data_IF_191081049695
#
_entry.id   IF_191081049695
#
_cell.length_a   1.000
_cell.length_b   1.000
_cell.length_c   1.000
_cell.angle_alpha   90.00
_cell.angle_beta   90.00
_cell.angle_gamma   90.00
#
_symmetry.space_group_name_H-M   'P 1'
#
loop_
_entity.id
_entity.type
_entity.pdbx_description
1 polymer ?
#
# COMPACT_ATOMS: atom_id res chain seq x y z
N UNK A 1 -27.82 3.78 16.22
CA UNK A 1 -27.04 3.82 15.03
C UNK A 1 -25.94 2.96 15.48
N UNK A 2 -26.18 1.47 15.15
CA UNK A 2 -24.85 0.36 15.43
C UNK A 2 -24.04 0.65 14.28
N UNK A 3 -22.68 0.18 15.04
CA UNK A 3 -20.95 0.58 14.62
C UNK A 3 -21.12 -0.30 13.53
N UNK A 4 -21.98 -1.46 13.26
CA UNK A 4 -21.39 -2.57 12.17
C UNK A 4 -22.42 -1.53 10.53
N UNK A 5 -23.70 -0.70 11.32
CA UNK A 5 -23.68 -0.16 9.41
C UNK A 5 -23.08 0.81 9.21
N UNK A 6 -22.01 1.46 9.93
CA UNK A 6 -21.20 2.22 9.63
C UNK A 6 -20.07 1.64 8.75
N UNK A 7 -19.19 0.53 8.93
CA UNK A 7 -18.53 -0.15 8.52
C UNK A 7 -18.91 -1.03 7.12
N UNK A 8 -20.31 -1.73 7.67
CA UNK A 8 -20.88 -1.92 6.77
C UNK A 8 -21.37 -0.90 5.49
N UNK A 9 -20.28 0.39 4.93
CA UNK A 9 -21.11 0.99 3.71
C UNK A 9 -21.48 -0.18 2.73
N UNK A 10 -22.24 0.28 1.89
CA UNK A 10 -22.80 -0.23 1.41
C UNK A 10 -21.66 0.26 -0.17
N UNK A 11 -21.38 -0.62 -0.91
CA UNK A 11 -20.71 -0.07 -2.15
C UNK A 11 -20.66 0.77 -3.16
N UNK A 12 -19.99 1.61 -2.03
CA UNK A 12 -19.45 3.03 -2.22
C UNK A 12 -18.32 3.56 -2.19
N UNK A 13 -17.99 3.42 -3.29
CA UNK A 13 -15.61 3.56 -3.44
C UNK A 13 -15.44 5.16 -2.25
N UNK A 14 -15.85 5.90 -2.05
CA UNK A 14 -14.93 7.17 -2.01
C UNK A 14 -15.33 7.48 -0.61
N UNK A 15 -16.84 6.48 -0.10
CA UNK A 15 -16.68 6.60 1.78
C UNK A 15 -15.72 5.88 2.01
N UNK A 16 -16.11 5.08 1.76
CA UNK A 16 -14.80 3.49 1.86
C UNK A 16 -13.39 4.26 1.95
N UNK A 17 -12.80 4.47 1.12
CA UNK A 17 -11.16 5.41 1.00
C UNK A 17 -11.17 6.12 2.16
N UNK A 18 -12.25 6.96 2.22
CA UNK A 18 -11.74 7.93 3.58
C UNK A 18 -12.06 7.32 4.69
N UNK A 19 -12.72 6.25 4.89
CA UNK A 19 -12.51 5.79 6.59
C UNK A 19 -11.19 4.97 6.49
N UNK A 20 -11.10 4.39 5.17
CA UNK A 20 -9.48 3.55 5.47
C UNK A 20 -8.53 4.23 5.50
N UNK A 21 -8.09 5.76 5.11
CA UNK A 21 -7.74 6.64 4.94
C UNK A 21 -7.44 7.33 6.94
N UNK A 22 -8.95 7.48 7.71
CA UNK A 22 -8.78 8.03 9.00
C UNK A 22 -7.84 7.23 9.99
N UNK A 23 -8.96 5.76 9.48
CA UNK A 23 -8.18 4.70 10.45
C UNK A 23 -6.76 4.74 10.30
N UNK A 24 -6.10 4.17 8.85
CA UNK A 24 -4.92 4.16 8.93
C UNK A 24 -4.04 5.77 9.29
N UNK A 25 -4.74 6.57 9.48
CA UNK A 25 -3.43 7.74 10.27
C UNK A 25 -3.86 7.41 11.35
N UNK A 26 -5.09 7.17 11.84
CA UNK A 26 -5.26 7.12 13.80
C UNK A 26 -4.54 6.31 14.02
N UNK A 27 -4.36 4.66 13.67
CA UNK A 27 -3.51 3.61 13.49
C UNK A 27 -2.51 3.83 13.81
N UNK A 28 -1.48 4.39 12.75
CA UNK A 28 0.09 4.77 12.64
C UNK A 28 0.26 5.69 13.31
N UNK A 29 -0.42 6.61 13.75
CA UNK A 29 0.42 8.22 14.08
C UNK A 29 -0.08 8.10 15.97
N UNK A 30 -1.42 7.29 15.94
CA UNK A 30 -1.55 7.39 17.04
C UNK A 30 -1.74 6.50 18.37
N UNK A 31 -1.36 5.14 17.59
CA UNK A 31 -1.42 3.83 18.21
C UNK A 31 0.46 4.09 18.76
N UNK A 32 1.63 4.64 18.05
CA UNK A 32 2.16 4.90 18.05
C UNK A 32 2.68 5.64 19.31
N UNK A 33 2.08 6.99 19.60
CA UNK A 33 1.68 7.77 20.46
C UNK A 33 1.31 7.49 21.40
N UNK A 34 0.31 6.31 21.93
CA UNK A 34 -0.54 6.23 23.06
C UNK A 34 0.93 4.83 23.61
N UNK A 35 1.80 4.54 23.03
CA UNK A 35 2.82 3.79 23.91
C UNK A 35 3.88 4.53 24.15
N UNK A 36 4.54 5.87 23.31
CA UNK A 36 5.30 6.81 23.47
C UNK A 36 5.00 7.44 24.69
N UNK A 37 4.07 8.49 24.64
CA UNK A 37 3.22 9.33 25.09
C UNK A 37 2.72 8.85 26.69
N UNK A 38 2.98 7.40 27.19
CA UNK A 38 2.62 6.88 28.09
C UNK A 38 4.09 7.04 28.76
N UNK A 39 4.82 6.47 27.91
CA UNK A 39 6.82 6.71 28.58
C UNK A 39 7.19 8.02 28.80
N UNK A 40 6.99 8.89 27.72
CA UNK A 40 7.27 10.70 27.65
C UNK A 40 7.10 11.44 28.12
N UNK A 41 5.22 11.22 28.47
CA UNK A 41 4.32 12.34 28.31
C UNK A 41 3.92 13.05 27.00
N UNK A 42 2.87 13.86 27.12
CA UNK A 42 2.23 14.10 26.36
C UNK A 42 3.17 14.99 25.26
N UNK A 43 3.85 15.99 25.67
CA UNK A 43 4.55 17.06 25.16
C UNK A 43 5.15 16.57 24.85
N UNK A 44 6.49 15.75 25.08
CA UNK A 44 8.00 14.83 24.32
C UNK A 44 7.25 13.90 23.54
N UNK A 45 6.59 13.18 24.38
CA UNK A 45 5.91 12.26 23.05
C UNK A 45 5.54 12.15 21.69
N UNK A 46 4.64 13.56 21.59
CA UNK A 46 4.10 14.15 20.92
C UNK A 46 5.33 14.46 19.26
N UNK A 47 6.18 15.23 20.27
CA UNK A 47 7.54 15.37 19.22
C UNK A 47 8.13 14.37 18.89
N UNK A 48 8.42 13.19 19.54
CA UNK A 48 9.33 12.12 19.47
C UNK A 48 8.54 11.49 18.08
N UNK A 49 6.91 11.48 18.30
CA UNK A 49 6.55 10.56 17.51
C UNK A 49 6.36 11.84 15.67
N UNK A 50 6.17 13.13 15.51
CA UNK A 50 6.88 13.64 14.49
C UNK A 50 7.93 13.24 14.20
N UNK A 51 8.83 13.75 14.74
CA UNK A 51 10.31 12.98 14.30
C UNK A 51 10.12 11.77 13.99
N UNK A 52 9.95 10.76 14.51
CA UNK A 52 10.02 9.30 13.98
C UNK A 52 9.12 9.33 12.62
N UNK A 53 8.01 9.99 12.70
CA UNK A 53 7.49 10.00 10.88
C UNK A 53 8.08 10.86 10.11
N UNK A 54 8.62 11.80 10.52
CA UNK A 54 9.23 12.81 8.99
C UNK A 54 11.13 11.82 8.57
N UNK A 55 11.41 11.01 9.77
CA UNK A 55 12.72 10.49 9.81
C UNK A 55 12.01 8.86 8.49
N UNK A 56 10.90 8.38 8.97
CA UNK A 56 10.17 7.37 8.13
C UNK A 56 10.04 8.00 6.85
N UNK A 57 9.40 9.13 6.62
CA UNK A 57 9.23 9.43 4.85
C UNK A 57 10.23 9.46 4.44
N UNK A 58 11.42 10.20 4.80
CA UNK A 58 12.70 10.70 4.43
C UNK A 58 13.55 9.34 3.84
N UNK A 59 13.49 8.33 4.71
CA UNK A 59 13.98 6.93 5.10
C UNK A 59 13.55 6.34 3.41
N UNK A 60 11.91 5.83 3.42
CA UNK A 60 11.45 5.79 2.49
C UNK A 60 11.59 6.46 1.25
N UNK A 61 11.76 7.77 1.25
CA UNK A 61 12.19 8.89 -0.07
C UNK A 61 13.45 8.96 -0.43
N UNK A 62 14.42 8.30 0.70
CA UNK A 62 15.78 7.89 -0.01
C UNK A 62 15.76 6.59 -0.40
N UNK A 63 15.43 5.64 0.12
CA UNK A 63 14.85 4.29 -0.32
C UNK A 63 14.45 4.15 -1.83
N UNK A 64 13.48 5.20 -2.38
CA UNK A 64 12.66 5.24 -3.58
C UNK A 64 13.61 5.83 -4.80
N UNK A 65 14.24 6.51 -4.28
CA UNK A 65 15.43 7.74 -5.27
C UNK A 65 16.54 6.86 -5.55
N UNK A 66 16.90 5.95 -5.04
CA UNK A 66 18.09 5.14 -4.91
C UNK A 66 17.53 3.76 -5.88
N UNK A 67 16.58 3.21 -5.57
CA UNK A 67 16.14 1.93 -6.57
C UNK A 67 15.12 2.28 -7.14
N UNK A 68 15.04 3.55 -7.63
CA UNK A 68 13.47 4.06 -8.69
C UNK A 68 12.94 3.51 -9.48
N UNK A 69 12.60 1.82 -9.33
CA UNK A 69 11.75 1.24 -9.88
C UNK A 69 11.56 -0.13 -8.59
N UNK A 70 10.52 -0.24 -8.23
CA UNK A 70 10.39 -1.50 -6.97
C UNK A 70 10.86 -3.03 -7.45
N UNK A 71 10.04 -4.05 -6.71
CA UNK A 71 10.45 -4.91 -8.16
C UNK A 71 9.79 -5.16 -9.05
N UNK A 72 10.86 -4.96 -10.00
CA UNK A 72 10.62 -5.61 -11.21
C UNK A 72 9.86 -7.12 -11.62
N UNK A 73 8.85 -7.06 -12.26
CA UNK A 73 9.07 -8.36 -12.59
C UNK A 73 9.68 -9.17 -13.98
N UNK A 74 9.80 -10.28 -13.98
CA UNK A 74 10.05 -10.93 -15.74
C UNK A 74 10.24 -9.93 -16.60
N UNK A 75 11.23 -9.00 -16.72
CA UNK A 75 10.83 -8.76 -18.41
C UNK A 75 9.94 -9.14 -19.67
N UNK A 76 9.48 -8.77 -20.48
CA UNK A 76 8.68 -9.33 -21.42
C UNK A 76 9.54 -9.76 -22.15
N UNK A 77 10.20 -11.38 -22.33
CA UNK A 77 10.51 -11.66 -23.55
C UNK A 77 9.61 -12.20 -24.62
N UNK A 78 9.53 -12.10 -25.66
CA UNK A 78 9.21 -13.03 -26.68
C UNK A 78 9.20 -14.62 -26.20
N UNK A 79 9.06 -15.89 -26.22
CA UNK A 79 8.84 -16.88 -26.45
C UNK A 79 8.49 -17.41 -27.78
N UNK A 80 9.15 -18.35 -28.24
CA UNK A 80 8.86 -19.04 -30.04
C UNK A 80 7.71 -19.64 -29.64
N UNK A 81 6.85 -19.73 -30.23
CA UNK A 81 5.52 -20.38 -30.36
C UNK A 81 6.56 -21.66 -31.34
N UNK A 82 5.88 -23.09 -30.77
CA UNK A 82 7.02 -23.91 -31.29
C UNK A 82 6.42 -24.18 -32.86
N UNK A 83 6.72 -24.72 -33.61
CA UNK A 83 6.55 -24.40 -34.90
C UNK A 83 5.72 -25.59 -35.55
N UNK A 84 4.37 -24.51 -35.52
CA UNK A 84 3.27 -25.70 -36.03
C UNK A 84 3.03 -25.46 -37.79
N UNK A 85 3.90 -26.60 -38.38
CA UNK A 85 3.82 -26.39 -39.61
C UNK A 85 2.58 -26.49 -40.52
N UNK A 86 1.39 -26.67 -40.03
CA UNK A 86 -0.02 -26.26 -40.18
C UNK A 86 -1.27 -26.36 -38.89
N UNK A 87 -1.49 -25.18 -39.30
CA UNK A 87 -2.39 -24.80 -37.67
C UNK A 87 -4.28 -25.24 -38.23
N UNK A 88 -4.06 -26.81 -37.66
CA UNK A 88 -4.93 -27.27 -37.79
C UNK A 88 -6.14 -27.24 -36.55
N UNK A 89 -5.80 -26.87 -35.53
CA UNK A 89 -6.54 -26.79 -34.30
C UNK A 89 -6.69 -24.83 -33.72
N UNK A 90 -8.05 -24.71 -33.65
CA UNK A 90 -7.94 -23.76 -33.50
C UNK A 90 -7.18 -22.66 -32.25
N UNK A 91 -7.25 -22.72 -31.50
CA UNK A 91 -6.80 -22.92 -30.05
C UNK A 91 -4.77 -22.28 -30.37
N UNK A 92 -4.57 -22.65 -31.74
CA UNK A 92 -2.99 -22.67 -32.52
C UNK A 92 -3.01 -20.90 -32.76
N UNK A 93 -4.37 -20.19 -33.30
CA UNK A 93 -4.47 -19.24 -33.87
C UNK A 93 -4.27 -18.49 -33.13
N UNK A 94 -3.25 -17.27 -32.47
CA UNK A 94 -3.26 -16.15 -31.78
C UNK A 94 -3.54 -15.28 -32.54
N UNK A 95 -4.36 -14.68 -32.61
CA UNK A 95 -5.52 -13.68 -33.25
C UNK A 95 -4.89 -12.43 -32.28
#
# INVERSE_FOLDING_TARGET
MDLLTTLAINWQPQLRGYTVVIIAVVVLIGGTYLVVGTNLGARLGFLVILAGLFGWVVAMGAIWWTYGIGLKGREPSWKEAAPATIIRDGELLQT
#
